data_IF_740501149620
#
_entry.id   IF_740501149620
#
_cell.length_a   1.000
_cell.length_b   1.000
_cell.length_c   1.000
_cell.angle_alpha   90.00
_cell.angle_beta   90.00
_cell.angle_gamma   90.00
#
_symmetry.space_group_name_H-M   'P 1'
#
loop_
_entity.id
_entity.type
_entity.pdbx_description
1 polymer ?
#
# COMPACT_ATOMS: atom_id res chain seq x y z
N UNK A 1 -8.09 8.96 -27.69
CA UNK A 1 -9.37 8.55 -27.68
C UNK A 1 -10.45 7.12 -26.82
N UNK A 2 -9.69 6.90 -26.36
CA UNK A 2 -9.81 5.29 -25.67
C UNK A 2 -10.17 5.45 -24.40
N UNK A 3 -9.91 6.20 -23.84
CA UNK A 3 -8.97 6.60 -22.01
C UNK A 3 -10.58 6.93 -21.40
N UNK A 4 -11.82 7.23 -22.00
CA UNK A 4 -12.95 7.52 -21.23
C UNK A 4 -13.75 6.31 -21.22
N UNK A 5 -13.26 4.98 -22.11
CA UNK A 5 -14.16 3.87 -22.18
C UNK A 5 -13.77 2.87 -20.78
N UNK A 6 -12.34 3.08 -20.96
CA UNK A 6 -11.12 2.34 -19.55
C UNK A 6 -11.71 3.01 -18.11
N UNK A 7 -12.48 4.05 -18.12
CA UNK A 7 -13.15 4.84 -16.85
C UNK A 7 -14.50 3.64 -16.68
N UNK A 8 -14.62 2.84 -17.64
CA UNK A 8 -16.11 2.17 -17.37
C UNK A 8 -15.87 0.83 -17.05
N UNK A 9 -14.79 0.56 -17.47
CA UNK A 9 -14.45 -0.69 -17.09
C UNK A 9 -13.18 -0.95 -15.95
N UNK A 10 -13.26 0.00 -14.95
CA UNK A 10 -12.26 0.11 -13.32
C UNK A 10 -13.38 -0.12 -12.84
N UNK A 11 -12.66 -0.75 -11.79
CA UNK A 11 -13.74 -1.45 -10.61
C UNK A 11 -13.71 0.11 -9.64
N UNK A 12 -12.53 0.55 -9.87
CA UNK A 12 -12.97 1.93 -8.92
C UNK A 12 -13.82 2.56 -9.53
N UNK A 13 -14.22 3.22 -10.37
CA UNK A 13 -15.15 3.97 -10.71
C UNK A 13 -16.77 3.44 -10.39
N UNK A 14 -16.47 2.42 -10.09
CA UNK A 14 -18.04 1.48 -9.63
C UNK A 14 -18.62 2.38 -8.27
N UNK A 15 -17.14 2.27 -7.36
CA UNK A 15 -17.62 2.88 -6.34
C UNK A 15 -17.99 4.33 -6.10
N UNK A 16 -17.40 5.07 -7.03
CA UNK A 16 -18.53 6.23 -6.67
C UNK A 16 -19.47 6.46 -7.71
N UNK A 17 -19.89 5.47 -7.81
CA UNK A 17 -21.26 5.40 -8.39
C UNK A 17 -22.59 4.51 -7.37
N UNK A 18 -21.86 4.22 -6.50
CA UNK A 18 -22.84 3.45 -5.06
C UNK A 18 -23.63 4.24 -5.12
N UNK A 19 -25.04 3.91 -4.85
CA UNK A 19 -25.81 4.53 -4.67
C UNK A 19 -26.59 6.07 -5.67
N UNK A 20 -25.78 6.45 -6.52
CA UNK A 20 -26.47 7.36 -7.14
C UNK A 20 -26.71 6.83 -8.76
N UNK A 21 -26.25 5.76 -9.24
CA UNK A 21 -27.02 5.14 -10.74
C UNK A 21 -27.36 3.85 -10.21
N UNK A 22 -28.56 2.93 -11.27
CA UNK A 22 -28.62 1.57 -10.99
C UNK A 22 -27.18 0.86 -11.12
N UNK A 23 -26.88 0.17 -9.94
CA UNK A 23 -25.50 -0.69 -9.95
C UNK A 23 -25.85 -1.89 -11.14
N UNK A 24 -26.61 -2.77 -11.59
CA UNK A 24 -26.85 -3.71 -12.20
C UNK A 24 -26.81 -3.37 -13.63
N UNK A 25 -27.03 -2.23 -14.00
CA UNK A 25 -26.99 -1.67 -14.80
C UNK A 25 -25.48 -0.97 -15.79
N UNK A 26 -24.49 -0.43 -14.45
CA UNK A 26 -23.43 -0.13 -14.76
C UNK A 26 -22.78 -1.74 -14.74
N UNK A 27 -22.58 -2.81 -13.90
CA UNK A 27 -22.02 -3.55 -14.36
C UNK A 27 -21.91 -4.16 -15.23
N UNK A 28 -22.70 -4.32 -15.75
CA UNK A 28 -23.46 -5.10 -17.13
C UNK A 28 -22.70 -4.21 -18.28
N UNK A 29 -22.98 -2.96 -17.87
CA UNK A 29 -21.57 -2.12 -19.09
C UNK A 29 -20.03 -2.27 -19.32
N UNK A 30 -20.00 -2.33 -17.83
CA UNK A 30 -18.25 -2.69 -17.13
C UNK A 30 -18.09 -4.26 -18.21
N UNK A 31 -18.70 -4.99 -17.91
CA UNK A 31 -18.70 -6.36 -18.43
C UNK A 31 -18.73 -6.29 -20.13
N UNK A 32 -19.56 -5.92 -20.47
CA UNK A 32 -19.34 -5.71 -21.94
C UNK A 32 -18.14 -4.85 -22.70
N UNK A 33 -18.06 -3.69 -22.15
CA UNK A 33 -16.70 -3.30 -22.31
C UNK A 33 -15.38 -4.03 -22.32
N UNK A 34 -15.29 -5.01 -21.04
CA UNK A 34 -14.25 -5.46 -21.18
C UNK A 34 -14.39 -6.56 -22.20
N UNK A 35 -15.44 -7.20 -22.36
CA UNK A 35 -15.70 -8.27 -23.87
C UNK A 35 -15.34 -7.45 -25.27
N UNK A 36 -15.76 -6.17 -25.14
CA UNK A 36 -15.35 -5.62 -26.49
C UNK A 36 -13.79 -5.38 -26.90
N UNK A 37 -13.45 -4.75 -25.80
CA UNK A 37 -11.48 -4.68 -25.71
C UNK A 37 -10.94 -5.95 -26.31
N UNK A 38 -11.78 -6.97 -25.81
CA UNK A 38 -11.10 -8.58 -26.09
C UNK A 38 -11.60 -9.26 -27.67
N UNK A 39 -12.72 -8.45 -28.12
CA UNK A 39 -13.35 -8.71 -29.55
C UNK A 39 -12.93 -8.10 -30.54
N UNK A 40 -12.28 -6.45 -30.10
CA UNK A 40 -12.10 -5.57 -31.15
C UNK A 40 -10.01 -5.66 -30.50
N UNK A 41 -9.92 -6.38 -30.15
CA UNK A 41 -7.91 -6.91 -29.89
C UNK A 41 -7.40 -5.71 -29.69
N UNK A 42 -7.89 -4.68 -28.81
CA UNK A 42 -7.70 -3.73 -27.84
C UNK A 42 -6.24 -3.54 -27.12
N UNK A 43 -6.33 -5.15 -26.63
CA UNK A 43 -4.73 -5.49 -25.76
C UNK A 43 -4.00 -6.51 -27.19
N UNK A 44 -2.94 -6.67 -27.08
CA UNK A 44 -1.38 -7.15 -27.34
C UNK A 44 -1.45 -8.50 -26.34
N UNK A 45 -1.44 -9.52 -26.75
CA UNK A 45 -1.09 -10.77 -25.44
C UNK A 45 0.06 -10.73 -25.82
N UNK A 46 0.45 -11.11 -24.08
CA UNK A 46 1.57 -11.32 -24.05
C UNK A 46 1.40 -12.59 -22.90
N UNK A 47 3.09 -13.56 -22.96
CA UNK A 47 2.87 -14.52 -21.81
C UNK A 47 3.81 -14.40 -21.22
N UNK A 48 3.93 -14.71 -19.46
CA UNK A 48 4.98 -14.23 -18.65
C UNK A 48 5.27 -13.06 -18.18
N UNK A 49 6.03 -13.21 -17.22
CA UNK A 49 6.75 -11.53 -16.25
C UNK A 49 7.12 -10.68 -17.43
N UNK A 50 6.32 -9.00 -16.72
CA UNK A 50 7.26 -7.88 -17.62
C UNK A 50 7.88 -7.21 -16.47
N UNK A 51 8.72 -7.14 -17.08
CA UNK A 51 9.53 -5.63 -16.10
C UNK A 51 9.26 -4.53 -16.64
N UNK A 52 8.60 -3.82 -15.76
CA UNK A 52 8.51 -2.47 -15.80
C UNK A 52 9.24 -1.66 -15.13
N UNK A 53 9.67 -0.57 -16.10
CA UNK A 53 10.42 0.69 -15.88
C UNK A 53 9.58 2.09 -15.95
N UNK A 54 9.33 2.64 -14.88
CA UNK A 54 8.58 3.84 -14.75
C UNK A 54 9.27 5.21 -14.59
N UNK A 55 9.52 6.30 -15.20
CA UNK A 55 9.69 7.58 -15.25
C UNK A 55 9.00 8.51 -14.65
N UNK A 56 9.01 8.85 -13.31
CA UNK A 56 8.14 9.64 -12.61
C UNK A 56 8.74 11.00 -12.11
N UNK A 57 9.05 12.47 -12.59
CA UNK A 57 9.71 13.51 -12.66
C UNK A 57 11.19 12.84 -12.89
N UNK A 58 12.32 13.15 -11.61
CA UNK A 58 13.60 12.89 -12.29
C UNK A 58 14.14 10.92 -11.24
N UNK A 59 12.85 10.51 -10.99
CA UNK A 59 13.56 9.10 -10.45
C UNK A 59 12.81 8.10 -11.07
N UNK A 60 13.32 6.86 -11.50
CA UNK A 60 12.68 6.07 -12.21
C UNK A 60 12.50 4.97 -11.36
N UNK A 61 11.45 4.06 -10.99
CA UNK A 61 10.89 3.16 -10.56
C UNK A 61 10.97 2.07 -10.71
N UNK A 62 11.03 0.60 -10.47
CA UNK A 62 11.36 -0.93 -11.50
C UNK A 62 10.08 -1.67 -10.78
N UNK A 63 9.63 -2.23 -11.67
CA UNK A 63 8.68 -3.23 -10.95
C UNK A 63 8.25 -4.60 -11.64
N UNK A 64 8.04 -5.63 -11.27
CA UNK A 64 7.86 -7.00 -11.71
C UNK A 64 6.42 -7.24 -11.71
N UNK A 65 5.70 -7.29 -13.11
CA UNK A 65 4.25 -7.35 -13.36
C UNK A 65 4.40 -8.97 -13.47
N UNK A 66 3.48 -9.58 -12.23
CA UNK A 66 3.18 -11.27 -12.56
C UNK A 66 1.79 -11.67 -11.47
N UNK A 67 1.65 -12.72 -11.60
CA UNK A 67 0.63 -13.27 -10.56
C UNK A 67 1.05 -14.05 -9.76
N UNK A 68 0.17 -13.80 -8.37
CA UNK A 68 0.49 -14.26 -7.32
C UNK A 68 -0.59 -15.16 -7.02
N UNK A 69 -0.27 -16.30 -6.08
CA UNK A 69 -1.48 -17.08 -5.53
C UNK A 69 -2.38 -17.04 -4.40
N UNK A 70 -3.50 -16.18 -4.62
CA UNK A 70 -4.01 -16.27 -3.51
C UNK A 70 -4.25 -17.36 -2.69
N UNK A 71 -4.33 -18.14 -2.41
CA UNK A 71 -3.78 -19.67 -1.21
C UNK A 71 -2.71 -18.75 -0.34
N UNK A 72 -2.08 -18.58 -1.06
CA UNK A 72 -0.70 -17.76 -0.13
C UNK A 72 -0.83 -16.48 0.35
N UNK A 73 -2.10 -15.82 0.25
CA UNK A 73 -2.64 -14.43 0.53
C UNK A 73 -3.67 -14.98 1.72
N UNK A 74 -3.20 -13.84 3.20
CA UNK A 74 -4.54 -13.43 3.72
C UNK A 74 -4.07 -11.98 3.80
N UNK A 75 -5.75 -11.59 4.49
CA UNK A 75 -5.64 -10.25 4.49
C UNK A 75 -6.15 -9.74 5.85
N UNK A 76 -5.98 -11.14 6.81
CA UNK A 76 -6.78 -10.62 8.11
C UNK A 76 -5.44 -10.60 9.39
N UNK A 77 -5.90 -9.26 10.54
CA UNK A 77 -4.86 -8.89 11.05
C UNK A 77 -3.54 -9.68 11.45
N UNK A 78 -4.17 -10.87 12.00
CA UNK A 78 -3.18 -12.00 12.54
C UNK A 78 -2.62 -13.36 11.34
N UNK A 79 -2.61 -12.58 10.21
CA UNK A 79 -2.28 -13.71 9.36
C UNK A 79 -0.91 -13.66 9.58
N UNK A 80 -0.63 -15.06 9.20
CA UNK A 80 0.58 -15.93 8.91
C UNK A 80 1.19 -16.43 7.85
N UNK A 81 0.40 -16.23 6.57
CA UNK A 81 0.78 -16.59 5.47
C UNK A 81 1.67 -15.46 4.75
N UNK A 82 2.20 -16.07 3.81
CA UNK A 82 3.44 -15.72 2.99
C UNK A 82 3.32 -14.22 2.42
N UNK A 83 2.15 -14.14 1.79
CA UNK A 83 1.68 -12.59 1.32
C UNK A 83 0.38 -11.66 2.32
N UNK A 84 0.73 -10.93 3.14
CA UNK A 84 0.11 -9.98 3.71
C UNK A 84 -0.40 -8.94 3.39
N UNK A 85 -1.49 -8.30 3.93
CA UNK A 85 -2.13 -7.03 4.03
C UNK A 85 -1.25 -5.97 5.08
N UNK A 86 -0.97 -4.92 4.62
CA UNK A 86 0.02 -3.70 5.51
C UNK A 86 -1.46 -2.92 6.19
N UNK A 87 -2.78 -3.13 5.86
CA UNK A 87 -3.59 -2.51 6.06
C UNK A 87 -4.36 -2.95 6.69
N UNK A 88 -5.25 -2.81 7.99
CA UNK A 88 -6.72 -3.43 8.03
C UNK A 88 -7.78 -3.14 6.76
N UNK A 89 -8.38 -4.41 6.52
CA UNK A 89 -9.48 -4.57 5.25
C UNK A 89 -11.00 -3.81 5.88
N UNK A 90 -11.11 -3.28 5.03
CA UNK A 90 -12.49 -2.94 5.70
C UNK A 90 -13.55 -3.62 4.90
N UNK A 91 -14.23 -4.77 6.33
CA UNK A 91 -15.00 -5.96 5.43
C UNK A 91 -15.70 -5.27 4.42
N UNK A 92 -16.97 -4.00 4.94
CA UNK A 92 -18.09 -3.46 3.83
C UNK A 92 -17.84 -2.89 2.76
N UNK A 93 -16.37 -3.00 2.48
CA UNK A 93 -16.11 -2.11 1.17
C UNK A 93 -15.73 -3.51 0.09
N UNK A 94 -15.60 -4.62 0.35
CA UNK A 94 -15.27 -6.19 -0.41
C UNK A 94 -16.92 -6.47 -0.89
N UNK A 95 -18.04 -6.01 -0.51
CA UNK A 95 -19.56 -6.84 -1.00
C UNK A 95 -19.51 -5.95 -2.24
N UNK A 96 -19.45 -4.47 -2.48
CA UNK A 96 -19.84 -3.91 -3.31
C UNK A 96 -18.82 -4.65 -4.53
N UNK A 97 -17.24 -4.36 -4.44
CA UNK A 97 -16.09 -5.01 -5.14
C UNK A 97 -16.48 -5.90 -5.75
N UNK A 98 -16.93 -6.80 -5.35
CA UNK A 98 -17.36 -8.38 -5.45
C UNK A 98 -18.35 -8.41 -6.57
N UNK A 99 -19.34 -7.89 -6.46
CA UNK A 99 -20.28 -7.93 -7.29
C UNK A 99 -19.84 -7.29 -8.86
N UNK A 100 -18.81 -6.56 -9.26
CA UNK A 100 -18.54 -5.88 -10.37
C UNK A 100 -17.34 -6.62 -10.71
N UNK A 101 -16.28 -7.50 -9.75
CA UNK A 101 -15.42 -8.29 -10.13
C UNK A 101 -15.58 -9.49 -10.41
N UNK A 102 -16.95 -10.43 -9.98
CA UNK A 102 -17.74 -11.27 -10.03
C UNK A 102 -18.12 -11.43 -11.63
N UNK A 103 -17.57 -12.62 -12.16
CA UNK A 103 -17.89 -12.93 -13.71
C UNK A 103 -17.18 -11.27 -15.22
N UNK A 104 -16.38 -11.01 -14.47
CA UNK A 104 -15.51 -9.77 -15.04
C UNK A 104 -14.46 -10.64 -15.54
N UNK A 105 -14.60 -10.35 -17.20
CA UNK A 105 -13.33 -11.26 -18.03
C UNK A 105 -11.89 -11.38 -17.71
N UNK A 106 -11.67 -9.70 -17.09
CA UNK A 106 -10.74 -9.31 -17.30
C UNK A 106 -10.19 -8.67 -15.80
N UNK A 107 -9.21 -8.65 -15.65
CA UNK A 107 -8.90 -8.03 -14.22
C UNK A 107 -7.36 -6.75 -15.04
N UNK A 108 -8.00 -5.46 -14.59
CA UNK A 108 -7.18 -4.31 -14.21
C UNK A 108 -6.78 -3.81 -12.83
N UNK A 109 -5.87 -4.44 -12.13
CA UNK A 109 -5.65 -4.21 -11.16
C UNK A 109 -4.27 -3.29 -10.76
N UNK A 110 -4.30 -1.98 -10.30
CA UNK A 110 -2.92 -1.56 -9.74
C UNK A 110 -3.18 -2.19 -8.60
N UNK A 111 -2.48 -3.32 -7.87
CA UNK A 111 -1.77 -3.42 -6.92
C UNK A 111 -0.63 -3.54 -6.81
N UNK A 112 0.42 -2.90 -5.64
CA UNK A 112 1.38 -3.26 -5.54
C UNK A 112 1.60 -3.78 -4.53
N UNK A 113 3.03 -4.79 -4.31
CA UNK A 113 3.22 -5.64 -3.69
C UNK A 113 4.95 -5.24 -3.37
N UNK A 114 4.96 -5.61 -1.98
CA UNK A 114 6.88 -4.95 -1.70
C UNK A 114 7.51 -6.23 -1.44
N UNK A 115 8.52 -6.16 -1.74
CA UNK A 115 9.04 -7.47 -0.85
C UNK A 115 10.66 -6.83 -0.53
N UNK A 116 11.04 -7.36 0.66
CA UNK A 116 12.20 -6.83 1.70
C UNK A 116 13.28 -7.70 0.84
N UNK A 117 13.96 -7.03 0.31
CA UNK A 117 15.07 -7.42 -0.77
C UNK A 117 15.91 -6.72 -0.28
N UNK A 118 16.85 -6.74 0.54
CA UNK A 118 18.19 -5.54 0.47
C UNK A 118 19.20 -6.47 0.17
N UNK A 119 20.05 -7.78 -0.35
CA UNK A 119 20.54 -8.06 -1.20
C UNK A 119 20.01 -7.87 -2.70
N UNK A 120 19.24 -7.33 -3.05
CA UNK A 120 18.88 -6.97 -4.51
C UNK A 120 18.55 -8.15 -5.53
N UNK A 121 17.97 -8.83 -5.21
CA UNK A 121 18.07 -10.40 -5.50
C UNK A 121 17.02 -10.74 -6.52
N UNK A 122 15.97 -9.55 -6.51
CA UNK A 122 14.68 -10.22 -7.18
C UNK A 122 14.45 -9.02 -8.74
N UNK A 123 14.71 -8.14 -8.36
CA UNK A 123 14.03 -7.03 -9.48
C UNK A 123 15.72 -6.37 -10.04
N UNK A 124 16.51 -5.93 -9.24
CA UNK A 124 18.03 -5.29 -10.07
C UNK A 124 18.55 -6.03 -10.69
N UNK A 125 18.83 -7.56 -10.61
CA UNK A 125 19.49 -7.96 -11.50
C UNK A 125 18.83 -8.39 -13.26
N UNK A 126 17.35 -8.19 -13.23
CA UNK A 126 16.32 -7.52 -14.44
C UNK A 126 16.78 -6.26 -15.15
N UNK A 127 16.61 -5.43 -14.17
CA UNK A 127 17.27 -4.33 -14.62
C UNK A 127 18.64 -4.06 -15.12
N UNK A 128 19.39 -4.70 -14.96
CA UNK A 128 20.89 -4.95 -15.14
C UNK A 128 20.83 -5.67 -16.64
N UNK A 129 20.05 -6.44 -16.57
CA UNK A 129 19.51 -6.97 -18.27
C UNK A 129 19.37 -6.23 -19.49
N UNK A 130 18.37 -5.26 -18.57
CA UNK A 130 16.44 -4.93 -19.56
C UNK A 130 17.52 -4.43 -20.96
N UNK A 131 18.76 -3.95 -21.26
CA UNK A 131 18.72 -3.22 -22.83
C UNK A 131 18.70 -4.80 -23.46
N UNK A 132 18.75 -6.19 -23.25
CA UNK A 132 18.87 -6.98 -23.73
C UNK A 132 17.79 -7.54 -24.40
N UNK A 133 16.72 -7.08 -23.13
CA UNK A 133 15.22 -7.58 -23.34
C UNK A 133 14.29 -6.88 -24.50
N UNK A 134 13.32 -8.73 -24.80
CA UNK A 134 12.50 -7.55 -26.18
C UNK A 134 11.52 -6.41 -25.33
N UNK A 135 11.15 -5.30 -25.99
CA UNK A 135 10.34 -4.24 -25.27
C UNK A 135 8.73 -4.52 -25.24
N UNK A 136 8.26 -4.59 -24.81
CA UNK A 136 6.34 -4.83 -25.06
C UNK A 136 5.85 -3.85 -25.01
N UNK A 137 6.16 -2.49 -24.37
CA UNK A 137 5.42 -1.30 -24.48
C UNK A 137 6.65 -0.09 -24.23
N UNK A 138 6.49 1.15 -24.89
CA UNK A 138 6.99 2.26 -24.40
C UNK A 138 6.33 3.38 -24.69
N UNK A 139 6.35 4.29 -24.11
CA UNK A 139 5.36 5.38 -24.15
C UNK A 139 5.15 6.22 -23.20
N UNK A 140 4.80 7.46 -23.42
CA UNK A 140 4.64 8.46 -22.49
C UNK A 140 2.89 8.33 -21.44
N UNK A 141 3.27 8.33 -20.34
CA UNK A 141 1.59 8.53 -19.61
C UNK A 141 0.97 10.04 -20.00
N UNK A 142 -0.19 9.33 -20.13
CA UNK A 142 -1.17 10.75 -20.31
C UNK A 142 -1.23 11.69 -18.83
N UNK A 143 -1.56 12.73 -18.98
CA UNK A 143 -1.55 13.90 -17.60
C UNK A 143 -0.36 14.35 -17.35
N UNK A 144 0.97 13.86 -18.14
CA UNK A 144 1.98 14.20 -17.63
C UNK A 144 2.72 13.53 -16.34
N UNK A 145 2.48 12.13 -16.37
CA UNK A 145 2.49 10.86 -15.23
C UNK A 145 3.82 10.29 -15.76
N UNK A 146 4.77 10.85 -16.51
CA UNK A 146 5.51 10.36 -16.73
C UNK A 146 6.08 9.22 -18.02
N UNK A 147 6.88 8.80 -18.07
CA UNK A 147 6.82 7.71 -18.99
C UNK A 147 7.13 6.45 -18.74
N UNK A 148 6.53 5.33 -19.26
CA UNK A 148 6.47 3.67 -18.89
C UNK A 148 7.21 2.94 -20.26
N UNK A 149 7.78 2.01 -19.66
CA UNK A 149 8.21 1.03 -20.67
C UNK A 149 8.36 -0.48 -19.67
N UNK A 150 7.94 -1.62 -21.00
CA UNK A 150 7.59 -2.86 -20.27
C UNK A 150 8.34 -3.63 -21.29
N UNK A 151 9.17 -4.94 -20.42
CA UNK A 151 10.20 -5.58 -21.32
C UNK A 151 10.03 -7.02 -20.51
N UNK A 152 9.54 -7.85 -21.65
CA UNK A 152 9.18 -9.22 -21.88
C UNK A 152 10.56 -9.94 -21.01
N UNK A 153 9.75 -10.94 -19.97
CA UNK A 153 10.22 -12.00 -19.45
C UNK A 153 10.52 -13.10 -19.69
N UNK A 154 9.55 -13.56 -20.98
CA UNK A 154 9.14 -14.77 -21.59
C UNK A 154 10.22 -15.58 -21.70
N UNK A 155 11.18 -15.56 -21.26
CA UNK A 155 12.41 -16.27 -21.11
C UNK A 155 12.77 -18.03 -20.03
N UNK A 156 12.76 -18.97 -20.57
CA UNK A 156 12.71 -20.29 -19.61
C UNK A 156 13.59 -20.04 -18.92
N UNK A 157 14.87 -19.33 -18.89
CA UNK A 157 15.93 -19.15 -17.89
C UNK A 157 15.94 -17.69 -17.23
N UNK A 158 15.14 -16.60 -17.68
CA UNK A 158 15.05 -15.89 -16.86
C UNK A 158 13.67 -16.16 -15.94
N UNK A 159 12.55 -16.71 -15.99
CA UNK A 159 11.76 -17.46 -15.05
C UNK A 159 12.61 -18.18 -14.54
N UNK A 160 13.69 -19.02 -14.16
CA UNK A 160 14.05 -19.73 -13.62
C UNK A 160 14.62 -18.62 -12.46
N UNK A 161 15.54 -17.90 -12.93
CA UNK A 161 16.26 -16.91 -12.34
C UNK A 161 15.44 -16.05 -11.08
N UNK A 162 14.26 -15.32 -12.08
CA UNK A 162 13.26 -15.03 -10.80
C UNK A 162 12.78 -16.03 -9.84
N UNK A 163 12.59 -17.12 -10.00
CA UNK A 163 11.90 -18.48 -8.84
C UNK A 163 12.54 -18.85 -7.97
N UNK A 164 14.42 -18.53 -8.46
CA UNK A 164 15.48 -18.82 -7.81
C UNK A 164 15.49 -18.04 -6.84
N UNK A 165 15.70 -16.53 -6.82
CA UNK A 165 15.56 -15.44 -6.26
C UNK A 165 14.32 -15.28 -5.06
N UNK A 166 13.19 -15.96 -5.44
CA UNK A 166 12.35 -16.20 -4.61
C UNK A 166 12.27 -16.79 -3.57
N UNK A 167 12.80 -18.17 -3.90
CA UNK A 167 13.41 -19.53 -3.40
C UNK A 167 14.16 -19.21 -2.23
N UNK A 168 15.23 -18.18 -3.01
CA UNK A 168 16.27 -17.74 -1.96
C UNK A 168 15.88 -16.91 -0.61
N UNK A 169 15.03 -15.68 -1.39
CA UNK A 169 14.23 -15.06 -0.33
C UNK A 169 13.63 -15.19 0.75
N UNK A 170 12.45 -16.20 0.22
CA UNK A 170 11.90 -17.24 1.41
C UNK A 170 12.21 -18.40 2.11
N UNK A 171 13.44 -18.34 1.84
CA UNK A 171 14.30 -19.40 2.74
C UNK A 171 14.76 -19.54 4.25
N UNK A 172 14.69 -20.09 5.13
CA UNK A 172 14.89 -20.51 6.46
C UNK A 172 15.92 -19.53 6.94
N UNK A 173 17.41 -19.14 6.11
CA UNK A 173 18.30 -19.00 6.27
C UNK A 173 18.31 -17.34 6.48
N UNK A 174 17.71 -16.83 5.00
CA UNK A 174 17.35 -15.49 5.06
C UNK A 174 16.61 -14.71 5.56
N UNK A 175 14.98 -15.59 6.12
CA UNK A 175 14.37 -15.13 6.92
C UNK A 175 15.04 -15.01 8.67
N UNK A 176 15.26 -15.88 8.96
CA UNK A 176 16.11 -16.25 10.42
C UNK A 176 16.90 -14.98 10.46
N UNK A 177 17.90 -14.81 9.31
CA UNK A 177 19.13 -13.33 9.20
C UNK A 177 18.20 -12.12 9.20
N UNK A 178 16.75 -11.89 8.78
CA UNK A 178 15.97 -10.64 8.89
C UNK A 178 15.31 -10.55 10.04
N UNK A 179 14.73 -11.62 10.43
CA UNK A 179 13.46 -11.15 11.41
C UNK A 179 13.86 -12.13 12.49
N UNK A 180 15.49 -12.62 12.93
CA UNK A 180 15.49 -13.77 14.02
C UNK A 180 14.87 -15.18 14.21
N UNK A 181 15.16 -16.02 15.19
CA UNK A 181 14.64 -17.34 14.96
C UNK A 181 13.00 -17.47 14.18
N UNK A 182 13.17 -18.30 13.51
CA UNK A 182 11.81 -18.34 13.15
C UNK A 182 10.34 -19.04 13.57
N UNK A 183 9.64 -18.10 13.03
CA UNK A 183 8.88 -18.90 13.83
C UNK A 183 7.42 -18.85 12.55
N UNK A 184 5.74 -18.44 12.89
CA UNK A 184 5.02 -19.08 11.73
C UNK A 184 4.45 -17.55 11.35
N UNK A 185 5.27 -16.45 12.52
CA UNK A 185 4.69 -14.98 12.54
C UNK A 185 5.68 -14.52 11.56
N UNK A 186 7.46 -14.71 11.83
CA UNK A 186 8.48 -13.76 10.82
C UNK A 186 8.45 -14.98 9.52
N UNK A 187 7.55 -16.18 8.82
CA UNK A 187 7.19 -16.41 7.46
C UNK A 187 6.94 -15.47 6.53
N UNK A 188 7.30 -14.23 5.99
CA UNK A 188 6.67 -13.46 5.41
C UNK A 188 7.64 -13.10 4.45
N UNK A 189 6.98 -13.23 3.46
CA UNK A 189 7.78 -12.68 1.57
C UNK A 189 7.18 -11.76 1.08
N UNK A 190 5.88 -11.84 0.82
CA UNK A 190 5.67 -10.32 0.50
C UNK A 190 4.66 -9.11 1.31
N UNK A 191 4.28 -8.02 0.93
CA UNK A 191 3.68 -7.42 1.85
C UNK A 191 2.69 -6.08 0.91
N UNK A 192 1.46 -6.08 1.18
CA UNK A 192 0.57 -5.36 0.00
C UNK A 192 1.17 -3.31 0.47
N UNK A 193 1.71 -3.31 -0.47
CA UNK A 193 2.21 -1.66 -0.62
C UNK A 193 0.72 -0.64 -0.86
N UNK A 194 -0.02 -1.46 -2.00
CA UNK A 194 -1.40 -0.58 -2.63
C UNK A 194 -2.25 -1.34 -3.21
N UNK A 195 -3.64 -1.26 -2.92
CA UNK A 195 -4.66 -2.05 -4.03
C UNK A 195 -5.05 -3.52 -2.74
N UNK A 196 -4.75 -2.80 -1.37
CA UNK A 196 -5.45 -4.24 -0.36
C UNK A 196 -6.72 -4.45 -0.06
N UNK A 197 -7.38 -3.08 -0.46
CA UNK A 197 -9.22 -3.90 -0.82
C UNK A 197 -9.24 -4.65 -2.14
N UNK A 198 -8.54 -4.38 -3.45
CA UNK A 198 -8.74 -5.05 -4.77
C UNK A 198 -8.36 -6.64 -4.54
N UNK A 199 -7.13 -6.66 -3.97
CA UNK A 199 -6.47 -7.70 -3.67
C UNK A 199 -7.43 -9.25 -2.69
N UNK A 200 -7.86 -8.47 -1.20
CA UNK A 200 -8.85 -9.15 -0.37
C UNK A 200 -10.16 -9.26 -1.22
N UNK A 201 -11.11 -8.38 -2.13
CA UNK A 201 -11.84 -9.02 -2.84
C UNK A 201 -11.76 -9.69 -4.07
N UNK A 202 -10.91 -10.19 -4.62
CA UNK A 202 -10.27 -11.40 -5.70
C UNK A 202 -9.82 -12.56 -4.68
N UNK A 203 -9.72 -12.34 -3.53
CA UNK A 203 -9.19 -13.86 -2.54
C UNK A 203 -10.67 -14.24 -2.44
N UNK A 204 -11.53 -12.99 -1.97
CA UNK A 204 -12.91 -13.64 -1.29
C UNK A 204 -14.06 -14.04 -2.26
N UNK A 205 -13.63 -13.86 -3.38
CA UNK A 205 -14.04 -14.62 -4.87
C UNK A 205 -13.20 -15.62 -5.25
N UNK A 206 -12.11 -16.23 -5.16
CA UNK A 206 -11.71 -17.25 -5.08
C UNK A 206 -12.00 -18.19 -3.92
N UNK A 207 -11.77 -18.01 -2.58
CA UNK A 207 -12.49 -18.70 -1.65
C UNK A 207 -14.07 -19.12 -1.67
N UNK A 208 -15.39 -18.04 -2.01
CA UNK A 208 -16.51 -18.37 -2.42
C UNK A 208 -16.56 -19.46 -3.68
N UNK A 209 -15.73 -19.48 -4.74
CA UNK A 209 -15.78 -20.45 -5.99
C UNK A 209 -14.82 -21.21 -6.02
N UNK A 210 -13.77 -21.61 -5.39
CA UNK A 210 -12.75 -22.45 -5.55
C UNK A 210 -13.28 -23.90 -5.65
N UNK A 211 -13.87 -23.96 -4.71
CA UNK A 211 -14.35 -25.61 -4.52
C UNK A 211 -15.37 -26.21 -6.30
N UNK A 212 -15.89 -25.08 -6.80
CA UNK A 212 -16.20 -24.96 -8.13
C UNK A 212 -15.61 -25.12 -9.45
N UNK A 213 -14.99 -23.95 -9.10
CA UNK A 213 -14.06 -24.09 -10.20
C UNK A 213 -12.56 -24.58 -10.28
N UNK A 214 -12.35 -25.48 -9.47
CA UNK A 214 -10.82 -26.54 -9.28
C UNK A 214 -9.38 -25.20 -9.16
N UNK A 215 -8.23 -25.70 -8.89
CA UNK A 215 -7.48 -25.46 -8.47
C UNK A 215 -6.45 -24.75 -9.02
N UNK A 216 -6.56 -25.27 -11.07
CA UNK A 216 -5.99 -24.56 -12.36
C UNK A 216 -6.75 -23.09 -12.58
N UNK A 217 -7.81 -22.99 -12.19
CA UNK A 217 -8.56 -21.71 -12.54
C UNK A 217 -7.65 -20.59 -12.68
N UNK A 218 -8.42 -19.54 -13.49
CA UNK A 218 -6.88 -18.22 -13.55
C UNK A 218 -7.97 -17.16 -12.46
N UNK A 219 -8.72 -17.30 -11.75
CA UNK A 219 -8.99 -16.66 -10.96
C UNK A 219 -8.58 -16.49 -9.38
N UNK A 220 -7.10 -18.31 -9.31
CA UNK A 220 -6.77 -18.57 -8.08
C UNK A 220 -5.52 -17.59 -7.87
N UNK A 221 -5.26 -17.00 -9.61
CA UNK A 221 -3.86 -15.67 -9.22
C UNK A 221 -4.59 -14.84 -8.88
N UNK A 222 -3.65 -13.62 -8.66
CA UNK A 222 -4.17 -12.18 -8.89
C UNK A 222 -2.87 -11.78 -9.59
N UNK A 223 -2.59 -10.61 -10.37
CA UNK A 223 -1.86 -9.97 -10.95
C UNK A 223 -1.71 -8.02 -10.29
N UNK A 224 -0.60 -8.23 -10.06
CA UNK A 224 0.12 -7.53 -9.28
C UNK A 224 1.22 -7.09 -10.20
N UNK A 225 2.16 -5.94 -9.16
CA UNK A 225 3.08 -5.30 -9.63
C UNK A 225 4.12 -5.62 -8.17
N UNK A 226 5.18 -6.30 -8.31
CA UNK A 226 6.22 -6.74 -7.48
C UNK A 226 7.05 -5.46 -7.18
N UNK A 227 7.42 -4.71 -6.12
CA UNK A 227 8.63 -3.51 -6.31
C UNK A 227 9.46 -3.89 -4.84
N UNK A 228 10.44 -3.32 -4.90
CA UNK A 228 11.43 -3.50 -3.71
C UNK A 228 11.38 -2.57 -2.70
N UNK A 229 11.20 -3.04 -2.05
CA UNK A 229 10.87 -1.77 -0.64
C UNK A 229 12.04 -0.81 -0.50
N UNK A 230 12.99 -1.89 -1.20
CA UNK A 230 14.62 -0.81 -0.77
C UNK A 230 15.08 0.40 -1.94
N UNK A 231 14.05 -0.06 -2.98
CA UNK A 231 14.58 0.70 -4.11
C UNK A 231 14.42 2.14 -3.45
N UNK A 232 15.25 3.32 -4.79
CA UNK A 232 15.58 4.45 -4.28
C UNK A 232 14.39 5.69 -4.31
N UNK A 233 13.87 4.92 -5.43
CA UNK A 233 12.56 5.93 -5.89
C UNK A 233 11.17 5.89 -5.25
N UNK A 234 10.98 4.94 -4.01
CA UNK A 234 10.14 3.56 -3.04
C UNK A 234 10.45 5.51 -2.27
N UNK A 235 9.11 6.49 -1.98
CA UNK A 235 9.48 6.96 -0.88
C UNK A 235 8.05 6.79 -0.12
N UNK A 236 7.71 6.50 1.29
CA UNK A 236 6.83 6.14 1.79
C UNK A 236 6.25 7.90 2.50
N UNK A 237 5.68 8.80 2.21
CA UNK A 237 5.01 9.83 2.26
C UNK A 237 4.13 9.66 3.92
N UNK A 238 4.52 10.05 4.65
CA UNK A 238 3.61 10.16 6.19
C UNK A 238 2.31 10.82 5.83
N UNK A 239 1.32 10.51 6.28
CA UNK A 239 0.16 10.45 6.71
C UNK A 239 0.22 11.62 7.72
N UNK A 240 -0.32 12.59 8.31
CA UNK A 240 -0.09 13.13 9.54
C UNK A 240 -1.72 13.11 9.67
N UNK A 241 -1.91 13.69 11.23
CA UNK A 241 -3.58 13.52 11.93
C UNK A 241 -3.46 14.78 11.78
N UNK A 242 -5.38 15.10 11.90
CA UNK A 242 -5.51 16.28 12.48
C UNK A 242 -6.79 15.79 13.87
N UNK A 243 -7.11 16.20 15.04
CA UNK A 243 -7.76 16.09 15.69
C UNK A 243 -8.94 17.28 16.39
N UNK A 244 -10.21 17.04 15.52
CA UNK A 244 -10.85 17.63 15.74
C UNK A 244 -11.67 18.10 17.04
N UNK A 245 -12.46 19.16 17.35
CA UNK A 245 -13.02 19.19 18.69
C UNK A 245 -13.01 18.76 19.52
N UNK A 246 -11.72 19.07 20.27
CA UNK A 246 -11.28 18.09 21.60
C UNK A 246 -11.66 18.72 22.70
N UNK A 247 -12.10 18.40 23.35
CA UNK A 247 -12.80 18.71 24.83
C UNK A 247 -11.76 18.73 25.90
N UNK A 248 -10.02 18.64 25.98
CA UNK A 248 -9.33 19.44 26.65
C UNK A 248 -8.25 18.48 26.08
N UNK A 249 -6.91 18.85 26.69
CA UNK A 249 -5.37 18.99 25.62
C UNK A 249 -5.56 17.73 25.38
N UNK A 250 -4.64 17.54 24.52
CA UNK A 250 -4.15 16.57 23.90
C UNK A 250 -3.02 15.73 24.76
N UNK A 251 -1.72 17.44 25.06
CA UNK A 251 -0.88 17.30 25.58
C UNK A 251 -1.07 16.56 27.50
N UNK A 252 -1.82 16.80 27.75
CA UNK A 252 -2.20 16.17 29.07
C UNK A 252 -2.31 14.73 28.82
N UNK A 253 -3.66 14.83 28.27
CA UNK A 253 -3.77 13.43 27.88
C UNK A 253 -2.73 12.58 27.71
N UNK A 254 -1.44 12.58 26.99
CA UNK A 254 -0.33 12.05 26.91
C UNK A 254 0.04 11.62 27.65
N UNK A 255 0.33 12.94 28.95
CA UNK A 255 0.70 12.68 29.80
C UNK A 255 0.18 11.68 31.08
N UNK A 256 -1.20 11.80 30.99
CA UNK A 256 -1.78 10.74 31.76
C UNK A 256 -2.05 9.78 31.37
N UNK A 257 -1.77 9.34 30.57
CA UNK A 257 -1.85 7.79 29.76
C UNK A 257 -0.91 6.92 29.73
N UNK A 258 0.61 7.58 29.30
CA UNK A 258 1.88 7.40 28.98
C UNK A 258 2.41 7.36 30.22
N UNK A 259 2.62 8.65 31.88
CA UNK A 259 3.18 8.62 32.54
C UNK A 259 4.67 9.12 32.19
N UNK A 260 5.43 8.69 32.89
CA UNK A 260 6.97 9.14 32.89
C UNK A 260 7.87 8.02 31.47
N UNK A 261 6.53 7.55 30.48
CA UNK A 261 7.32 6.87 30.02
C UNK A 261 7.13 7.55 28.72
N UNK A 262 6.30 8.95 28.46
CA UNK A 262 6.71 9.94 27.34
C UNK A 262 7.11 11.29 27.51
N UNK A 263 7.67 11.91 27.05
CA UNK A 263 8.74 13.21 26.94
C UNK A 263 8.56 13.93 26.20
N UNK A 264 8.52 15.96 26.38
CA UNK A 264 8.08 16.47 25.57
C UNK A 264 9.06 17.55 25.81
N UNK A 265 9.10 18.05 24.61
CA UNK A 265 10.41 18.53 24.05
C UNK A 265 9.80 20.18 23.44
N UNK A 266 9.60 21.59 23.90
CA UNK A 266 8.97 22.52 23.09
C UNK A 266 9.91 22.88 21.98
N UNK A 267 9.41 23.55 21.24
CA UNK A 267 9.98 24.82 19.71
C UNK A 267 9.37 25.49 19.92
N UNK A 268 10.22 26.41 19.28
CA UNK A 268 10.16 27.86 18.89
C UNK A 268 9.06 27.99 17.88
N UNK A 269 9.03 27.20 17.11
CA UNK A 269 7.81 27.13 15.87
C UNK A 269 7.59 25.58 14.83
N UNK A 270 6.97 25.83 13.90
CA UNK A 270 6.52 24.48 13.64
C UNK A 270 7.52 24.31 12.81
N UNK A 271 8.32 24.56 11.82
CA UNK A 271 9.36 24.29 10.86
C UNK A 271 10.63 23.80 11.88
N UNK A 272 10.92 24.60 12.98
CA UNK A 272 11.59 23.46 14.06
C UNK A 272 11.43 22.61 14.48
N UNK A 273 9.92 22.40 14.77
CA UNK A 273 9.44 20.83 15.07
C UNK A 273 9.77 20.22 14.24
N UNK A 274 9.38 20.32 13.22
CA UNK A 274 9.11 19.15 11.99
C UNK A 274 10.93 18.60 11.82
N UNK A 275 11.16 20.02 11.40
CA UNK A 275 12.77 19.23 11.62
C UNK A 275 13.58 18.63 12.63
N UNK A 276 13.01 18.63 13.62
CA UNK A 276 13.40 17.68 15.08
C UNK A 276 12.68 16.27 14.38
N UNK A 277 11.72 16.18 14.36
CA UNK A 277 10.31 15.01 14.38
C UNK A 277 11.43 14.35 13.31
N UNK A 278 11.67 14.59 11.60
CA UNK A 278 12.58 14.27 10.61
C UNK A 278 13.76 13.61 11.15
N UNK A 279 14.82 14.48 11.85
CA UNK A 279 15.60 13.91 12.57
C UNK A 279 16.17 12.93 13.40
N UNK A 280 14.56 12.22 14.27
CA UNK A 280 14.93 11.13 15.18
C UNK A 280 15.61 9.85 14.62
N UNK A 281 16.20 10.01 15.71
CA UNK A 281 16.96 7.94 15.21
C UNK A 281 16.51 7.32 14.95
N UNK A 282 16.94 6.21 14.21
CA UNK A 282 16.00 5.15 13.97
C UNK A 282 16.26 4.56 15.26
N UNK A 283 14.86 3.45 15.48
CA UNK A 283 14.58 2.74 16.91
C UNK A 283 13.71 3.63 17.63
N UNK A 284 13.99 5.31 17.98
CA UNK A 284 13.04 6.31 18.33
C UNK A 284 11.95 6.64 18.14
N UNK A 285 10.60 6.43 18.36
CA UNK A 285 9.36 6.93 18.38
C UNK A 285 9.06 8.18 18.41
N UNK A 286 9.13 8.86 17.57
CA UNK A 286 8.94 10.56 18.36
C UNK A 286 7.85 11.25 16.99
N UNK A 287 6.81 11.95 17.15
CA UNK A 287 6.37 12.61 16.81
C UNK A 287 6.25 14.33 16.81
N UNK A 288 5.56 15.56 16.15
CA UNK A 288 5.44 16.47 16.45
C UNK A 288 3.93 16.93 16.70
N UNK A 289 3.56 17.32 17.92
CA UNK A 289 2.14 17.83 18.27
C UNK A 289 2.22 19.61 18.51
N UNK A 290 1.47 19.73 17.91
CA UNK A 290 0.44 21.37 17.67
C UNK A 290 -1.11 21.80 18.44
N UNK A 291 -1.05 21.61 19.11
CA UNK A 291 -2.12 22.55 20.02
C UNK A 291 -1.71 23.75 20.50
N UNK A 292 -2.98 25.02 20.46
CA UNK A 292 -2.96 25.96 20.88
C UNK A 292 -2.00 27.00 20.46
N UNK A 293 -0.76 26.55 19.65
CA UNK A 293 0.35 27.57 19.28
C UNK A 293 1.19 27.02 20.15
N UNK A 294 1.32 25.85 20.87
CA UNK A 294 2.75 25.48 21.34
C UNK A 294 3.03 23.94 19.81
N UNK A 295 4.24 24.25 19.71
CA UNK A 295 5.36 23.32 19.23
C UNK A 295 5.64 22.06 19.90
N UNK A 296 5.84 20.69 20.45
CA UNK A 296 6.11 19.72 20.57
C UNK A 296 6.51 18.57 20.02
N UNK A 297 7.42 18.36 20.57
CA UNK A 297 8.06 17.54 19.86
C UNK A 297 8.00 16.39 20.99
N UNK A 298 6.80 14.92 20.74
CA UNK A 298 6.37 13.98 21.55
C UNK A 298 7.75 12.65 21.53
N UNK A 299 8.12 12.03 22.71
CA UNK A 299 8.95 11.38 22.25
C UNK A 299 8.35 9.87 23.14
N UNK A 300 8.05 8.84 22.54
CA UNK A 300 7.66 7.27 23.68
C UNK A 300 9.35 6.86 23.77
N UNK A 301 9.04 6.53 24.96
CA UNK A 301 10.40 5.44 25.84
C UNK A 301 10.10 4.07 25.25
N UNK A 302 8.82 4.09 25.92
CA UNK A 302 7.91 2.58 25.95
C UNK A 302 6.63 2.46 24.52
N UNK A 303 6.66 2.79 23.49
CA UNK A 303 5.86 2.41 22.49
C UNK A 303 5.03 1.48 22.42
N UNK A 304 3.38 1.17 21.95
CA UNK A 304 3.06 0.45 22.01
C UNK A 304 2.53 -0.51 20.74
N UNK A 305 3.31 -0.17 19.67
CA UNK A 305 3.38 -0.80 18.22
C UNK A 305 4.99 -0.34 17.77
N UNK A 306 5.25 -1.15 17.11
CA UNK A 306 6.61 -1.11 16.21
C UNK A 306 6.37 0.33 15.20
N UNK A 307 5.81 0.74 14.99
CA UNK A 307 5.64 2.00 14.16
C UNK A 307 4.95 2.84 15.06
N UNK A 308 5.61 4.45 14.84
CA UNK A 308 5.28 5.41 15.49
C UNK A 308 3.85 5.86 15.40
N UNK A 309 3.40 5.73 14.36
CA UNK A 309 2.07 5.78 13.73
C UNK A 309 1.17 4.79 14.38
N UNK A 310 1.57 3.71 14.79
CA UNK A 310 0.77 2.63 15.41
C UNK A 310 0.69 2.68 16.90
N UNK A 311 1.41 3.52 17.55
CA UNK A 311 1.70 3.88 18.94
C UNK A 311 0.52 5.48 19.38
N UNK A 312 0.08 5.88 18.00
CA UNK A 312 -0.27 7.64 17.84
C UNK A 312 -1.88 6.99 17.71
N UNK A 313 -2.29 6.23 16.87
CA UNK A 313 -3.01 5.82 16.19
C UNK A 313 -3.61 4.82 17.85
N UNK A 314 -2.78 4.03 18.30
CA UNK A 314 -4.33 3.06 19.46
C UNK A 314 -3.94 4.11 20.40
N UNK A 315 -3.48 5.18 21.03
CA UNK A 315 -3.99 6.81 22.05
C UNK A 315 -5.10 7.10 21.41
N UNK A 316 -5.28 7.22 20.29
CA UNK A 316 -6.32 8.47 19.55
C UNK A 316 -7.29 7.71 19.21
N UNK A 317 -7.34 5.98 19.28
CA UNK A 317 -8.40 4.97 19.13
C UNK A 317 -9.06 5.43 20.65
N UNK A 318 -8.20 4.66 21.47
CA UNK A 318 -8.79 4.90 22.71
C UNK A 318 -9.51 6.62 23.14
N UNK A 319 -8.74 7.29 22.94
CA UNK A 319 -9.17 8.64 23.40
C UNK A 319 -10.95 8.99 22.63
N UNK A 320 -10.73 8.44 21.41
CA UNK A 320 -12.00 8.66 20.53
C UNK A 320 -13.48 7.71 21.27
N UNK A 321 -12.82 6.22 21.68
CA UNK A 321 -14.01 5.65 22.83
C UNK A 321 -14.53 6.30 23.59
N UNK A 322 -13.64 7.27 24.32
CA UNK A 322 -13.84 8.10 25.67
C UNK A 322 -14.85 9.21 25.27
N UNK A 323 -14.89 9.56 24.44
CA UNK A 323 -15.50 10.80 23.19
C UNK A 323 -14.61 12.23 23.63
N UNK A 324 -13.52 11.96 23.67
CA UNK A 324 -12.56 12.97 23.90
C UNK A 324 -12.73 13.94 22.83
N UNK A 325 -12.38 13.28 21.47
CA UNK A 325 -12.55 14.43 20.35
C UNK A 325 -14.02 14.15 19.78
N UNK A 326 -14.29 14.99 18.65
CA UNK A 326 -15.28 14.49 17.87
C UNK A 326 -14.95 13.79 16.45
N UNK A 327 -13.69 14.26 15.82
CA UNK A 327 -13.36 13.64 14.74
C UNK A 327 -11.34 13.52 14.33
N UNK A 328 -11.22 12.64 13.86
CA UNK A 328 -9.44 12.82 13.06
C UNK A 328 -9.74 12.36 12.02
N UNK A 329 -9.20 13.33 10.93
CA UNK A 329 -8.74 13.15 9.91
C UNK A 329 -7.47 13.22 9.07
N UNK A 330 -6.93 12.69 8.45
CA UNK A 330 -5.80 12.20 7.80
C UNK A 330 -5.29 13.13 6.43
N UNK A 331 -4.56 13.97 6.95
CA UNK A 331 -3.73 14.87 5.88
C UNK A 331 -2.30 14.45 5.54
N UNK A 332 -1.93 14.94 4.02
CA UNK A 332 -1.12 14.43 3.47
C UNK A 332 -0.35 16.43 3.44
N UNK A 333 0.91 15.80 3.08
CA UNK A 333 1.84 17.43 3.66
C UNK A 333 1.05 18.38 4.73
N UNK A 334 2.12 19.08 5.14
CA UNK A 334 2.58 20.02 6.17
C UNK A 334 1.72 21.57 6.15
N UNK A 335 0.99 22.04 4.74
CA UNK A 335 0.36 22.77 4.71
C UNK A 335 -0.84 23.31 5.34
N UNK A 336 -1.73 21.76 4.86
CA UNK A 336 -3.31 21.66 5.29
C UNK A 336 -3.25 21.49 6.91
N UNK A 337 -2.25 20.46 7.56
CA UNK A 337 -2.26 20.28 8.52
C UNK A 337 -1.78 21.70 9.97
N UNK A 338 -0.77 22.34 9.43
CA UNK A 338 -0.34 24.14 9.92
C UNK A 338 -1.61 24.73 9.70
N UNK A 339 -2.56 24.43 8.90
CA UNK A 339 -3.69 25.56 8.37
C UNK A 339 -4.58 25.18 9.83
N UNK A 340 -5.13 24.28 10.09
CA UNK A 340 -6.09 23.54 10.66
C UNK A 340 -5.73 23.28 11.99
N UNK A 341 -4.51 23.03 12.39
CA UNK A 341 -3.78 23.27 13.61
C UNK A 341 -4.28 24.18 14.56
N UNK A 342 -4.06 25.32 13.81
CA UNK A 342 -4.62 26.75 13.86
C UNK A 342 -5.62 26.96 14.37
N UNK A 343 -6.97 26.68 14.06
CA UNK A 343 -8.39 26.80 14.37
C UNK A 343 -8.37 25.75 16.20
N UNK A 344 -8.72 27.19 17.12
CA UNK A 344 -8.90 26.99 18.28
C UNK A 344 -9.59 25.62 18.85
N UNK A 345 -9.09 24.18 19.83
CA UNK A 345 -9.95 23.02 19.81
C UNK A 345 -9.36 22.14 18.71
N UNK A 346 -8.62 22.55 18.21
CA UNK A 346 -7.83 21.44 16.82
C UNK A 346 -6.63 20.89 17.94
N UNK A 347 -6.03 19.88 17.24
CA UNK A 347 -4.10 19.38 17.13
C UNK A 347 -3.98 19.08 16.01
N UNK A 348 -2.84 19.23 15.65
CA UNK A 348 -2.17 18.81 14.58
C UNK A 348 -1.17 17.76 15.28
N UNK A 349 -0.93 16.30 14.45
CA UNK A 349 0.21 15.73 14.92
C UNK A 349 0.58 15.69 13.54
N UNK A 350 1.85 16.02 13.70
CA UNK A 350 3.23 15.31 12.38
C UNK A 350 3.59 14.29 12.73
N UNK A 351 3.60 13.32 11.95
CA UNK A 351 4.80 11.69 12.01
C UNK A 351 5.53 12.07 10.99
N UNK A 352 6.63 11.63 11.61
CA UNK A 352 7.53 11.14 10.67
C UNK A 352 7.52 10.30 9.77
N UNK A 353 8.44 10.16 8.11
CA UNK A 353 7.98 9.10 7.15
C UNK A 353 8.24 7.67 8.03
N UNK A 354 7.31 6.50 7.25
CA UNK A 354 7.47 5.04 7.89
C UNK A 354 9.25 4.39 7.54
N UNK A 355 10.24 4.26 8.35
CA UNK A 355 11.29 3.80 7.99
C UNK A 355 10.85 2.48 7.42
N UNK A 356 11.68 2.33 6.41
CA UNK A 356 11.83 1.45 5.48
C UNK A 356 12.44 0.08 5.98
N UNK A 357 13.06 0.18 7.03
CA UNK A 357 14.11 -1.13 7.93
C UNK A 357 13.14 -0.95 8.87
N UNK A 358 12.69 -2.05 9.03
CA UNK A 358 11.37 -2.09 10.38
C UNK A 358 9.94 -2.04 9.55
N UNK A 359 9.50 -2.21 8.82
CA UNK A 359 8.23 -1.88 7.85
C UNK A 359 7.65 -3.42 8.04
N UNK A 360 8.12 -4.46 7.48
CA UNK A 360 8.17 -6.02 7.27
C UNK A 360 8.07 -6.39 9.32
N UNK A 361 9.37 -6.18 9.90
CA UNK A 361 9.02 -5.65 11.75
C UNK A 361 7.70 -5.53 12.30
N UNK A 362 7.43 -4.64 11.89
CA UNK A 362 5.95 -4.01 12.10
C UNK A 362 4.49 -4.74 11.64
N UNK A 363 4.80 -5.05 10.68
CA UNK A 363 3.52 -6.12 9.93
C UNK A 363 4.07 -7.87 10.57
N UNK A 364 5.04 -8.17 11.17
CA UNK A 364 5.15 -9.27 11.66
C UNK A 364 5.27 -9.00 13.15
N UNK A 365 4.69 -8.37 14.12
CA UNK A 365 4.74 -8.14 15.77
C UNK A 365 3.73 -7.51 15.35
N UNK A 366 3.00 -6.82 15.12
CA UNK A 366 1.65 -5.77 15.42
C UNK A 366 0.39 -6.34 14.06
N UNK A 367 0.63 -7.34 13.34
CA UNK A 367 -0.09 -7.42 12.43
C UNK A 367 -0.75 -6.20 10.86
N UNK A 368 -1.71 -6.26 10.62
CA UNK A 368 -1.86 -5.25 10.09
C UNK A 368 -2.24 -3.92 10.47
N UNK A 369 -1.11 -2.96 9.83
CA UNK A 369 -0.86 -1.61 10.10
C UNK A 369 -1.95 -0.48 10.43
N UNK A 370 -2.05 0.10 11.36
CA UNK A 370 -3.45 0.91 11.25
C UNK A 370 -3.36 1.81 9.70
N UNK A 371 -5.09 1.89 9.38
CA UNK A 371 -5.31 2.91 8.19
C UNK A 371 -4.78 4.13 8.30
N UNK A 372 -4.26 4.09 6.73
CA UNK A 372 -3.35 5.47 6.54
C UNK A 372 -2.36 5.54 7.09
N UNK A 373 -1.47 4.62 7.09
CA UNK A 373 0.13 4.56 8.15
C UNK A 373 0.74 5.91 7.16
N UNK A 374 0.90 5.33 6.07
CA UNK A 374 1.48 5.94 4.87
C UNK A 374 0.62 5.62 3.23
N UNK A 375 1.79 7.10 2.42
CA UNK A 375 1.27 6.48 1.24
C UNK A 375 1.88 6.54 0.54
N UNK A 376 1.99 5.12 -0.98
CA UNK A 376 3.11 5.05 -1.94
C UNK A 376 3.30 6.15 -3.20
N UNK A 377 4.31 7.21 -2.69
CA UNK A 377 3.75 8.66 -4.04
C UNK A 377 2.61 9.09 -3.47
N UNK A 378 2.85 10.53 -4.54
CA UNK A 378 1.49 10.88 -4.87
C UNK A 378 0.47 10.30 -5.67
N UNK A 379 -0.92 11.19 -6.03
CA UNK A 379 -2.01 11.15 -6.76
C UNK A 379 -1.48 10.84 -8.23
N UNK A 380 -0.77 12.00 -8.51
CA UNK A 380 0.05 11.62 -9.93
C UNK A 380 1.29 10.50 -10.08
N UNK A 381 1.70 10.08 -8.96
CA UNK A 381 2.75 9.21 -9.30
C UNK A 381 1.33 7.39 -9.17
N UNK A 382 0.65 7.67 -9.04
CA UNK A 382 -0.30 6.39 -9.54
C UNK A 382 -0.32 6.29 -10.36
N UNK A 383 0.11 4.88 -10.96
CA UNK A 383 0.37 4.43 -12.11
C UNK A 383 -1.39 3.88 -12.67
N UNK A 384 -1.68 4.11 -14.00
CA UNK A 384 -2.55 4.07 -14.70
C UNK A 384 -2.16 2.18 -15.32
N UNK A 385 -3.79 2.07 -15.98
CA UNK A 385 -4.09 0.57 -15.68
C UNK A 385 -3.62 0.30 -16.77
N UNK A 386 -2.67 -0.34 -17.25
CA UNK A 386 -1.91 -0.88 -18.40
C UNK A 386 -2.08 -2.30 -18.44
N UNK A 387 -1.91 -2.95 -18.10
CA UNK A 387 -1.82 -4.91 -18.17
C UNK A 387 -3.20 -4.71 -17.74
N UNK A 388 -3.79 -5.92 -18.09
CA UNK A 388 -4.89 -7.25 -18.39
C UNK A 388 -4.57 -7.92 -18.21
N UNK A 389 -5.40 -9.04 -17.11
CA UNK A 389 -5.15 -10.52 -17.39
C UNK A 389 -6.78 -11.17 -17.38
N UNK A 390 -6.43 -12.45 -18.59
CA UNK A 390 -7.68 -12.83 -18.72
C UNK A 390 -8.35 -13.43 -16.91
N UNK A 391 -9.29 -13.69 -16.82
CA UNK A 391 -9.33 -14.51 -15.11
C UNK A 391 -10.70 -15.34 -15.16
N UNK A 392 -11.20 -15.21 -15.97
CA UNK A 392 -12.52 -16.50 -16.61
C UNK A 392 -11.82 -16.83 -18.65
#
# INVERSE_FOLDING_TARGET
>A
IYTLSLHDALPISSLYYLGKVDEAKKIQQIRSAMRAYDEENVFTTHRGMILVERQIGHATRYGLMAAIDLEAYDYTRASTSWIRATEGTVAERIPPRMKIREGAPLELPHILVLVDDTEKLLIEPLVAIRDTLPVVYDFDLMMGSGHIRGYSLADGEIERRVLAAIDRLQSDETLAKKYGPLNERNRILFAIGDGNHSLATAKEIWEKNKKTWGPDHPARYAMVELENLHDAAQEFEPIHRIVLGLSGSLKNALADEFGGTVSFEPFANREALFAAVDATKDGVQSFGLIEDGEFVKVTFAEPRSALCVGSVQQFLDQLRKAGFFKEVDYLHGTEELSALSDVKGNAGIYLPPVQKNGFFEGIIKDGALPRKTFSMGEAQEKRFYIEARRIL
#
